data_IF_672716327659
#
_entry.id   IF_672716327659
#
_cell.length_a   1.000
_cell.length_b   1.000
_cell.length_c   1.000
_cell.angle_alpha   90.00
_cell.angle_beta   90.00
_cell.angle_gamma   90.00
#
_symmetry.space_group_name_H-M   'P 1'
#
loop_
_entity.id
_entity.type
_entity.pdbx_description
1 polymer ?
#
# COMPACT_ATOMS: atom_id res chain seq x y z
N UNK A 1 -17.32 -26.91 -32.91
CA UNK A 1 -16.28 -26.58 -31.39
C UNK A 1 -16.84 -25.06 -30.63
N UNK A 2 -17.65 -25.58 -29.66
CA UNK A 2 -18.02 -24.40 -29.22
C UNK A 2 -16.84 -23.81 -28.19
N UNK A 3 -16.51 -22.88 -28.45
CA UNK A 3 -15.10 -22.00 -27.89
C UNK A 3 -15.78 -21.74 -26.20
N UNK A 4 -14.99 -22.48 -25.72
CA UNK A 4 -15.16 -22.15 -24.15
C UNK A 4 -15.15 -20.80 -24.14
N UNK A 5 -15.31 -19.56 -23.23
CA UNK A 5 -15.37 -18.63 -23.13
C UNK A 5 -14.22 -18.41 -21.87
N UNK A 6 -13.42 -17.55 -21.75
CA UNK A 6 -12.44 -17.64 -20.93
C UNK A 6 -12.62 -17.13 -19.51
N UNK A 7 -14.32 -16.65 -19.34
CA UNK A 7 -14.62 -16.04 -18.52
C UNK A 7 -15.84 -17.47 -17.82
N UNK A 8 -15.47 -18.88 -18.44
CA UNK A 8 -16.21 -19.91 -17.76
C UNK A 8 -15.88 -20.85 -16.80
N UNK A 9 -14.65 -20.11 -16.19
CA UNK A 9 -14.12 -19.85 -14.61
C UNK A 9 -14.55 -19.07 -13.96
N UNK A 10 -14.95 -18.04 -14.39
CA UNK A 10 -15.26 -16.76 -13.14
C UNK A 10 -16.95 -17.04 -13.03
N UNK A 11 -17.55 -17.83 -13.41
CA UNK A 11 -18.84 -17.74 -12.86
C UNK A 11 -19.43 -17.92 -11.20
N UNK A 12 -18.22 -18.80 -10.81
CA UNK A 12 -17.35 -19.33 -9.41
C UNK A 12 -16.72 -18.44 -8.43
N UNK A 13 -16.67 -16.81 -8.97
CA UNK A 13 -15.38 -15.81 -8.21
C UNK A 13 -16.06 -15.63 -7.29
N UNK A 14 -17.73 -15.61 -6.68
CA UNK A 14 -18.13 -15.14 -4.93
C UNK A 14 -17.09 -16.69 -4.59
N UNK A 15 -17.47 -17.64 -5.05
CA UNK A 15 -16.39 -18.70 -4.36
C UNK A 15 -15.40 -18.95 -3.93
N UNK A 16 -14.88 -18.34 -4.83
CA UNK A 16 -12.93 -18.20 -4.86
C UNK A 16 -12.60 -16.96 -3.79
N UNK A 17 -13.37 -15.81 -3.88
CA UNK A 17 -13.09 -15.21 -2.82
C UNK A 17 -13.51 -15.17 -1.57
N UNK A 18 -15.06 -16.40 -0.92
CA UNK A 18 -15.22 -16.59 -0.08
C UNK A 18 -13.99 -17.68 0.75
N UNK A 19 -13.45 -18.27 -0.29
CA UNK A 19 -12.46 -19.46 0.29
C UNK A 19 -11.58 -19.33 0.56
N UNK A 20 -10.46 -17.74 -0.31
CA UNK A 20 -9.64 -17.46 0.55
C UNK A 20 -9.54 -16.65 1.17
N UNK A 21 -10.67 -15.79 1.69
CA UNK A 21 -10.97 -14.95 2.81
C UNK A 21 -11.14 -15.67 4.12
N UNK A 22 -11.57 -17.11 4.04
CA UNK A 22 -12.37 -18.01 4.80
C UNK A 22 -10.12 -18.93 4.65
N UNK A 23 -9.75 -18.98 3.74
CA UNK A 23 -7.96 -19.72 4.04
C UNK A 23 -7.31 -18.09 4.93
N UNK A 24 -7.53 -17.24 4.54
CA UNK A 24 -6.55 -16.13 5.09
C UNK A 24 -7.13 -15.93 6.60
N UNK A 25 -8.04 -16.04 6.92
CA UNK A 25 -8.71 -15.98 7.94
C UNK A 25 -8.05 -16.86 9.25
N UNK A 26 -8.24 -18.50 8.46
CA UNK A 26 -7.49 -19.38 9.49
C UNK A 26 -5.89 -19.20 9.52
N UNK A 27 -5.59 -18.68 8.62
CA UNK A 27 -3.88 -18.89 8.45
C UNK A 27 -3.14 -17.74 9.09
N UNK A 28 -4.61 -16.66 9.65
CA UNK A 28 -3.68 -15.23 10.46
C UNK A 28 -3.76 -16.19 11.49
N UNK A 29 -4.86 -16.52 11.97
CA UNK A 29 -5.30 -17.15 13.66
C UNK A 29 -3.58 -18.05 13.78
N UNK A 30 -3.68 -18.71 12.88
CA UNK A 30 -2.35 -19.96 13.22
C UNK A 30 -1.04 -18.91 13.05
N UNK A 31 -1.17 -17.89 12.20
CA UNK A 31 0.62 -17.30 12.21
C UNK A 31 0.54 -16.25 13.80
N UNK A 32 -0.70 -15.64 13.99
CA UNK A 32 -0.76 -15.02 15.21
C UNK A 32 -0.60 -15.51 16.31
N UNK A 33 -1.58 -16.60 16.77
CA UNK A 33 -1.63 -17.12 17.87
C UNK A 33 -1.51 -18.89 18.12
N UNK A 34 -1.21 -19.05 17.60
CA UNK A 34 -0.65 -20.54 16.98
C UNK A 34 0.83 -20.66 17.94
N UNK A 35 1.16 -22.01 17.83
CA UNK A 35 2.28 -22.50 19.27
C UNK A 35 3.51 -23.32 18.10
N UNK A 36 2.86 -24.00 17.21
CA UNK A 36 3.28 -25.03 15.99
C UNK A 36 3.65 -24.22 15.15
N UNK A 37 4.62 -24.35 14.61
CA UNK A 37 5.75 -23.60 14.23
C UNK A 37 5.40 -24.74 11.99
N UNK A 38 5.50 -25.82 12.32
CA UNK A 38 5.38 -26.68 11.24
C UNK A 38 3.70 -26.33 11.08
N UNK A 39 2.66 -26.19 11.21
CA UNK A 39 0.99 -26.11 11.34
C UNK A 39 0.59 -24.22 10.83
N UNK A 40 1.82 -23.73 10.96
CA UNK A 40 1.57 -22.25 10.71
C UNK A 40 2.03 -22.37 9.11
N UNK A 41 3.81 -22.76 8.95
CA UNK A 41 3.93 -23.28 7.47
C UNK A 41 3.19 -24.00 6.66
N UNK A 42 2.79 -24.99 7.40
CA UNK A 42 1.92 -25.41 6.06
C UNK A 42 0.01 -24.55 5.75
N UNK A 43 -0.16 -23.78 6.72
CA UNK A 43 -1.06 -23.46 6.76
C UNK A 43 -0.79 -21.89 5.46
N UNK A 44 0.20 -21.40 5.84
CA UNK A 44 1.05 -19.88 4.53
C UNK A 44 0.87 -21.10 3.83
N UNK A 45 1.38 -22.08 3.23
CA UNK A 45 1.59 -22.45 1.82
C UNK A 45 0.17 -22.89 1.55
N UNK A 46 -0.62 -23.22 1.74
CA UNK A 46 -2.08 -23.25 1.41
C UNK A 46 -2.82 -22.25 1.11
N UNK A 47 -2.58 -21.20 1.89
CA UNK A 47 -2.91 -19.87 1.50
C UNK A 47 -2.09 -19.54 0.50
N UNK A 48 -0.62 -19.08 -0.01
CA UNK A 48 0.03 -18.99 -1.13
C UNK A 48 -0.23 -19.33 -2.45
N UNK A 49 -0.44 -21.22 -2.04
CA UNK A 49 -1.05 -21.91 -3.19
C UNK A 49 -2.59 -21.44 -3.57
N UNK A 50 -3.51 -20.99 -3.07
CA UNK A 50 -4.56 -20.45 -3.63
C UNK A 50 -4.40 -18.93 -4.21
N UNK A 51 -3.45 -18.01 -3.16
CA UNK A 51 -3.50 -17.01 -4.00
C UNK A 51 -2.52 -17.21 -5.31
N UNK A 52 -1.51 -17.99 -5.51
CA UNK A 52 -1.21 -18.34 -6.39
C UNK A 52 -1.86 -18.89 -8.06
N UNK A 53 -2.72 -19.74 -7.32
CA UNK A 53 -3.76 -20.14 -8.39
C UNK A 53 -4.74 -19.07 -9.28
N UNK A 54 -5.38 -17.83 -8.26
CA UNK A 54 -5.77 -16.69 -8.35
C UNK A 54 -4.88 -16.27 -9.68
N UNK A 55 -4.40 -15.94 -9.08
CA UNK A 55 -3.29 -14.87 -10.27
C UNK A 55 -3.14 -15.29 -11.44
N UNK A 56 -2.66 -17.32 -11.74
CA UNK A 56 -2.67 -17.56 -12.65
C UNK A 56 -3.89 -17.44 -13.53
N UNK A 57 -5.05 -17.09 -13.05
CA UNK A 57 -6.65 -17.16 -13.77
C UNK A 57 -6.87 -15.73 -14.34
N UNK A 58 -6.18 -14.72 -13.23
CA UNK A 58 -5.77 -13.09 -13.67
C UNK A 58 -4.83 -13.17 -14.88
N UNK A 59 -3.73 -13.48 -14.74
CA UNK A 59 -2.83 -13.75 -16.34
C UNK A 59 -3.53 -14.07 -17.02
N UNK A 60 -3.93 -15.07 -17.15
CA UNK A 60 -5.07 -15.98 -18.50
C UNK A 60 -6.12 -14.98 -18.75
N UNK A 61 -6.68 -13.99 -18.28
CA UNK A 61 -7.66 -13.18 -18.94
C UNK A 61 -6.60 -11.80 -19.73
N UNK A 62 -5.74 -11.65 -18.35
CA UNK A 62 -5.28 -10.15 -19.51
C UNK A 62 -4.19 -10.77 -20.78
N UNK A 63 -4.03 -11.95 -20.85
CA UNK A 63 -3.21 -12.36 -22.30
C UNK A 63 -4.00 -12.65 -23.10
N UNK A 64 -5.62 -12.68 -22.50
CA UNK A 64 -6.54 -13.89 -23.61
C UNK A 64 -7.88 -12.95 -22.90
N UNK A 65 -7.80 -11.69 -23.26
CA UNK A 65 -9.14 -10.42 -23.24
C UNK A 65 -10.62 -11.31 -23.82
N UNK A 66 -11.40 -10.88 -24.02
CA UNK A 66 -12.85 -11.47 -24.49
C UNK A 66 -12.86 -10.68 -25.74
N UNK A 67 -13.27 -11.10 -26.48
CA UNK A 67 -12.73 -10.24 -27.77
C UNK A 67 -13.86 -9.77 -28.13
N UNK A 68 -14.89 -9.08 -27.13
CA UNK A 68 -16.06 -8.09 -27.18
C UNK A 68 -15.30 -6.72 -26.63
N UNK A 69 -14.51 -7.09 -25.72
CA UNK A 69 -13.49 -5.94 -25.02
C UNK A 69 -12.35 -5.69 -25.63
N UNK A 70 -12.46 -6.08 -26.83
CA UNK A 70 -10.76 -5.30 -27.16
C UNK A 70 -10.68 -3.98 -27.82
N UNK A 71 -12.04 -3.29 -28.05
CA UNK A 71 -12.11 -2.37 -28.90
C UNK A 71 -12.90 -1.15 -27.48
N UNK A 72 -12.75 -1.37 -26.60
CA UNK A 72 -13.57 -0.28 -25.74
C UNK A 72 -12.51 -0.04 -24.66
N UNK A 73 -12.40 1.60 -24.59
CA UNK A 73 -11.66 2.33 -23.79
C UNK A 73 -11.65 1.70 -22.33
N UNK A 74 -13.22 1.53 -21.72
CA UNK A 74 -13.47 1.26 -20.54
C UNK A 74 -12.90 -0.49 -20.15
N UNK A 75 -12.52 -0.98 -21.02
CA UNK A 75 -12.27 -2.35 -20.71
C UNK A 75 -10.74 -2.15 -20.94
N UNK A 76 -9.81 -1.94 -21.64
CA UNK A 76 -8.57 -1.73 -21.43
C UNK A 76 -8.06 -0.96 -20.27
N UNK A 77 -9.19 0.23 -19.37
CA UNK A 77 -8.64 0.73 -18.23
C UNK A 77 -9.07 -0.50 -16.94
N UNK A 78 -9.61 -1.18 -17.06
CA UNK A 78 -10.00 -2.48 -15.90
C UNK A 78 -8.81 -3.53 -16.97
N UNK A 79 -8.34 -3.63 -17.79
CA UNK A 79 -7.51 -4.98 -17.73
C UNK A 79 -6.28 -3.79 -17.31
N UNK A 80 -5.95 -2.76 -17.33
CA UNK A 80 -4.60 -1.95 -16.55
C UNK A 80 -4.85 -2.01 -15.18
N UNK A 81 -6.24 -2.19 -14.84
CA UNK A 81 -6.56 -2.00 -13.24
C UNK A 81 -5.92 -3.55 -12.68
N UNK A 82 -6.60 -4.73 -13.65
CA UNK A 82 -6.37 -5.87 -13.06
C UNK A 82 -4.63 -6.40 -13.40
N UNK A 83 -3.96 -5.49 -14.05
CA UNK A 83 -2.65 -5.79 -14.11
C UNK A 83 -1.86 -5.01 -13.02
N UNK A 84 -2.21 -3.81 -12.50
CA UNK A 84 -2.00 -3.16 -11.28
C UNK A 84 -1.86 -3.92 -10.31
N UNK A 85 -3.39 -4.48 -9.81
CA UNK A 85 -3.50 -5.59 -8.39
C UNK A 85 -2.84 -6.81 -8.91
N UNK A 86 -2.59 -7.21 -10.11
CA UNK A 86 -1.93 -8.30 -9.80
C UNK A 86 -0.69 -8.68 -9.65
N UNK A 87 0.26 -7.33 -9.99
CA UNK A 87 1.16 -6.90 -9.55
C UNK A 87 1.24 -6.50 -8.18
N UNK A 88 -0.02 -6.02 -7.58
CA UNK A 88 -0.17 -6.35 -5.65
C UNK A 88 0.46 -7.93 -5.15
N UNK A 89 -0.63 -8.53 -5.98
CA UNK A 89 -0.78 -9.90 -5.61
C UNK A 89 0.28 -10.85 -5.26
N UNK A 90 1.18 -10.54 -6.51
CA UNK A 90 2.79 -10.81 -6.62
C UNK A 90 3.47 -10.33 -5.31
N UNK A 91 3.54 -8.84 -5.70
CA UNK A 91 4.60 -8.35 -3.97
C UNK A 91 4.30 -9.05 -3.03
N UNK A 92 2.96 -9.40 -2.83
CA UNK A 92 2.44 -9.85 -1.27
C UNK A 92 2.90 -10.82 -0.78
N UNK A 93 2.11 -11.72 -2.16
CA UNK A 93 3.11 -13.42 -1.89
C UNK A 93 3.98 -13.86 -1.82
N UNK A 94 5.25 -12.92 -2.55
CA UNK A 94 6.60 -12.96 -2.53
C UNK A 94 6.82 -12.55 -1.07
N UNK A 95 6.29 -11.20 -0.34
CA UNK A 95 6.79 -11.07 0.91
C UNK A 95 6.16 -12.23 2.14
N UNK A 96 4.96 -12.43 1.70
CA UNK A 96 4.15 -13.87 2.79
C UNK A 96 5.11 -14.58 2.71
N UNK A 97 5.69 -15.26 1.59
CA UNK A 97 6.77 -16.45 1.75
C UNK A 97 7.99 -16.21 2.11
N UNK A 98 8.65 -15.02 1.80
CA UNK A 98 9.77 -14.44 2.13
C UNK A 98 10.13 -14.56 3.80
N UNK A 99 8.87 -13.61 4.19
CA UNK A 99 8.81 -13.42 5.43
C UNK A 99 8.61 -14.59 6.83
N UNK A 100 7.53 -15.38 6.09
CA UNK A 100 6.81 -16.55 6.85
C UNK A 100 7.55 -18.22 6.86
N UNK A 101 8.15 -18.21 5.80
CA UNK A 101 8.48 -19.32 5.32
C UNK A 101 9.77 -19.51 4.94
N UNK A 102 10.53 -18.17 4.89
CA UNK A 102 12.44 -18.09 5.16
C UNK A 102 12.57 -17.58 5.97
N UNK A 103 11.75 -16.75 6.47
CA UNK A 103 11.99 -16.00 8.19
C UNK A 103 13.27 -15.05 7.40
N UNK A 104 13.26 -14.60 6.47
CA UNK A 104 13.85 -13.17 5.66
C UNK A 104 13.17 -12.07 6.56
N UNK A 105 14.15 -10.78 6.54
CA UNK A 105 13.87 -9.78 6.88
C UNK A 105 13.23 -9.06 5.80
N UNK A 106 12.04 -8.37 5.09
CA UNK A 106 11.56 -7.62 4.06
C UNK A 106 12.00 -6.04 4.76
N UNK A 107 12.86 -5.51 3.78
CA UNK A 107 13.24 -3.94 4.01
C UNK A 107 12.43 -3.03 4.06
N UNK A 108 12.44 -1.88 4.50
CA UNK A 108 10.94 -1.03 4.26
C UNK A 108 10.96 -0.51 3.24
N UNK A 109 11.94 -0.34 2.45
CA UNK A 109 11.79 0.49 0.52
C UNK A 109 10.84 -0.54 0.22
N UNK A 110 10.76 -2.20 0.14
CA UNK A 110 10.19 -3.05 -0.62
C UNK A 110 8.74 -3.13 0.25
N UNK A 111 8.31 -2.60 1.45
CA UNK A 111 7.13 -3.20 1.79
C UNK A 111 5.59 -2.04 1.01
N UNK A 112 4.91 -2.82 1.22
CA UNK A 112 3.40 -2.32 0.45
C UNK A 112 2.54 -1.97 1.72
N UNK A 113 2.68 -0.93 1.95
CA UNK A 113 1.69 -0.65 3.32
C UNK A 113 0.21 -0.53 3.01
N UNK A 114 0.11 0.44 2.20
CA UNK A 114 -1.47 0.19 1.24
C UNK A 114 -1.34 0.02 -0.29
N UNK A 115 -2.56 -0.77 -0.96
CA UNK A 115 -2.88 -0.79 -1.77
C UNK A 115 -3.71 0.33 -2.71
N UNK A 116 -4.21 1.16 -2.15
CA UNK A 116 -4.99 2.03 -2.38
C UNK A 116 -4.76 3.66 -2.15
N UNK A 117 -3.35 3.49 -1.06
CA UNK A 117 -2.94 5.15 -0.77
C UNK A 117 -1.04 4.50 -0.50
N UNK A 118 -0.97 4.29 -2.19
CA UNK A 118 0.81 3.53 -2.51
C UNK A 118 1.59 4.30 -1.78
N UNK A 119 1.67 5.77 -1.78
CA UNK A 119 2.37 6.80 -1.24
C UNK A 119 2.75 6.15 0.50
N UNK A 120 2.04 5.56 1.00
CA UNK A 120 2.20 4.99 2.63
C UNK A 120 3.08 4.73 2.86
N UNK A 121 3.31 5.84 4.09
CA UNK A 121 5.13 5.30 5.11
C UNK A 121 4.91 4.77 6.10
N UNK A 122 5.63 4.36 6.77
CA UNK A 122 5.80 3.94 7.92
C UNK A 122 6.49 4.65 8.76
N UNK A 123 5.42 5.23 9.72
CA UNK A 123 6.30 6.13 10.51
C UNK A 123 6.20 5.72 12.03
N UNK A 124 7.32 6.06 12.70
CA UNK A 124 7.98 5.85 13.89
C UNK A 124 7.55 6.52 14.91
N UNK A 125 6.46 7.04 15.38
CA UNK A 125 6.54 8.19 16.56
C UNK A 125 6.59 7.38 17.67
N UNK A 126 8.39 7.83 19.07
CA UNK A 126 8.50 7.95 19.91
C UNK A 126 7.66 7.74 21.03
N UNK A 127 6.03 7.25 20.53
CA UNK A 127 5.42 7.71 21.45
C UNK A 127 4.80 5.76 22.24
N UNK A 128 5.15 5.68 23.77
CA UNK A 128 4.42 5.14 24.59
C UNK A 128 3.45 3.66 23.92
N UNK A 129 2.66 4.21 23.53
CA UNK A 129 1.26 3.28 23.44
C UNK A 129 1.27 3.10 21.73
N UNK A 130 1.63 3.79 20.49
CA UNK A 130 1.48 4.10 19.54
C UNK A 130 3.10 4.18 18.93
N UNK A 131 3.70 3.36 18.47
CA UNK A 131 5.32 3.18 18.08
C UNK A 131 5.16 3.21 16.48
N UNK A 132 4.01 3.46 15.96
CA UNK A 132 4.28 3.26 14.45
C UNK A 132 2.80 3.91 14.18
N UNK A 133 2.63 5.05 13.31
CA UNK A 133 1.50 4.96 12.59
C UNK A 133 1.65 4.76 10.82
N UNK A 134 0.56 4.76 9.88
CA UNK A 134 0.77 4.36 8.55
C UNK A 134 0.77 5.56 7.53
N UNK A 135 0.88 6.16 7.01
CA UNK A 135 0.45 8.02 6.77
C UNK A 135 1.79 8.26 5.98
N UNK A 136 1.22 9.54 5.01
CA UNK A 136 2.51 10.68 4.98
C UNK A 136 2.26 11.78 6.11
N UNK A 137 3.75 11.82 6.23
CA UNK A 137 3.90 12.99 6.75
C UNK A 137 3.55 14.74 6.27
N UNK A 138 2.72 15.41 6.51
CA UNK A 138 1.87 16.86 6.16
C UNK A 138 2.46 17.99 6.99
N UNK A 139 3.13 18.88 6.29
CA UNK A 139 3.79 20.36 6.76
C UNK A 139 2.65 21.32 6.48
N UNK A 140 2.24 21.88 7.64
CA UNK A 140 1.32 22.38 7.59
C UNK A 140 1.61 24.03 8.14
N UNK A 141 1.41 24.93 7.41
CA UNK A 141 1.92 26.43 8.13
C UNK A 141 0.47 27.44 8.50
N UNK A 142 0.33 27.94 9.82
CA UNK A 142 -0.73 28.80 9.84
C UNK A 142 -0.36 30.10 9.95
N UNK A 143 -1.00 31.12 9.77
CA UNK A 143 -0.52 32.42 10.51
C UNK A 143 -1.11 32.66 11.83
N UNK A 144 -1.22 33.76 12.70
CA UNK A 144 -1.17 34.14 13.94
C UNK A 144 -3.11 33.91 14.65
N UNK A 145 -3.93 33.85 13.51
CA UNK A 145 -5.40 33.63 13.35
C UNK A 145 -5.21 31.63 12.91
N UNK A 146 -4.30 31.23 13.18
CA UNK A 146 -4.88 29.99 12.54
C UNK A 146 -5.38 29.40 11.13
N UNK A 147 -5.60 30.50 10.53
CA UNK A 147 -5.87 30.36 8.78
C UNK A 147 -4.35 29.33 8.31
N UNK A 148 -4.79 28.45 7.70
CA UNK A 148 -3.69 27.54 6.59
C UNK A 148 -3.11 28.61 5.30
N UNK A 149 -1.84 28.93 5.91
CA UNK A 149 -1.60 30.01 4.54
C UNK A 149 -0.50 28.86 3.79
N UNK A 150 0.15 27.55 4.13
CA UNK A 150 0.89 27.06 3.14
C UNK A 150 0.86 25.36 4.07
N UNK A 151 0.99 24.45 2.75
CA UNK A 151 1.37 23.20 3.12
C UNK A 151 2.09 22.09 2.20
N UNK A 152 2.25 21.74 2.58
CA UNK A 152 3.53 20.51 2.03
C UNK A 152 3.36 19.03 2.44
N UNK A 153 2.55 18.36 1.05
CA UNK A 153 3.30 16.67 1.25
C UNK A 153 4.46 16.19 1.51
N UNK A 154 5.21 15.45 2.50
CA UNK A 154 6.56 15.37 2.94
C UNK A 154 6.89 14.01 2.32
N UNK A 155 7.45 13.25 1.43
CA UNK A 155 7.60 11.86 1.04
C UNK A 155 9.04 11.67 1.63
N UNK A 156 9.20 11.07 2.27
CA UNK A 156 10.67 10.41 2.83
C UNK A 156 11.25 11.17 3.41
N UNK A 157 10.77 12.78 3.99
CA UNK A 157 11.34 13.86 4.08
C UNK A 157 11.53 13.88 5.71
N UNK A 158 12.31 14.36 6.19
CA UNK A 158 12.50 14.90 7.84
C UNK A 158 12.03 16.36 7.84
N UNK A 159 11.56 16.89 9.24
CA UNK A 159 10.99 17.86 9.74
C UNK A 159 12.18 19.12 9.44
N UNK A 160 13.43 18.84 10.39
CA UNK A 160 14.50 19.72 10.35
C UNK A 160 14.77 20.26 9.00
N UNK A 161 15.10 19.54 8.12
CA UNK A 161 15.43 19.42 6.80
C UNK A 161 14.27 20.49 5.72
N UNK A 162 13.53 20.91 6.37
CA UNK A 162 11.90 21.86 5.41
C UNK A 162 12.14 23.21 6.25
N UNK A 163 12.92 23.23 6.74
CA UNK A 163 12.60 25.02 7.35
C UNK A 163 13.17 26.00 6.67
N UNK A 164 14.26 25.84 5.98
CA UNK A 164 14.66 26.87 5.36
C UNK A 164 14.02 26.41 3.91
N UNK A 165 13.29 25.98 2.95
CA UNK A 165 12.99 25.47 2.20
C UNK A 165 11.18 25.91 2.08
N UNK A 166 10.72 26.39 4.02
CA UNK A 166 9.55 26.80 3.85
C UNK A 166 9.62 28.04 3.78
N UNK A 167 10.11 28.90 4.75
CA UNK A 167 10.74 30.03 4.64
C UNK A 167 10.72 30.70 3.56
N UNK A 168 11.58 30.03 2.59
CA UNK A 168 11.55 30.79 1.24
C UNK A 168 10.66 31.26 0.55
N UNK A 169 9.68 29.57 0.18
CA UNK A 169 8.48 29.36 -0.04
C UNK A 169 7.26 30.27 0.49
N UNK A 170 6.95 31.03 1.53
CA UNK A 170 6.13 32.04 2.33
C UNK A 170 6.80 33.04 2.00
N UNK A 171 8.01 33.50 1.66
CA UNK A 171 8.12 34.78 1.18
C UNK A 171 7.95 34.88 -0.11
N UNK A 172 7.98 33.15 -0.62
CA UNK A 172 7.67 33.92 -2.83
C UNK A 172 6.40 33.77 -2.79
N UNK A 173 5.08 33.18 -1.54
CA UNK A 173 4.20 33.21 -1.69
C UNK A 173 3.33 34.52 -1.15
N UNK A 174 4.08 35.47 -0.43
CA UNK A 174 3.48 36.17 0.65
C UNK A 174 4.17 37.31 0.26
N UNK A 175 5.12 38.16 -1.24
CA UNK A 175 5.19 39.00 -1.33
C UNK A 175 5.42 40.64 -0.73
N UNK A 176 5.82 40.96 -0.20
CA UNK A 176 5.47 42.61 0.50
C UNK A 176 4.80 41.95 1.93
N UNK A 177 4.55 41.13 2.40
CA UNK A 177 3.80 40.69 4.05
C UNK A 177 5.25 40.73 4.78
N UNK A 178 4.80 41.70 5.88
CA UNK A 178 5.95 41.74 6.91
C UNK A 178 6.01 40.75 7.73
N UNK A 179 6.30 39.58 7.56
CA UNK A 179 6.34 38.33 8.28
C UNK A 179 7.63 38.20 9.78
N UNK A 180 7.36 38.52 10.55
CA UNK A 180 8.29 38.87 11.60
C UNK A 180 8.78 37.81 12.63
N UNK A 181 8.27 36.56 12.33
CA UNK A 181 8.56 35.17 12.96
C UNK A 181 8.34 34.23 12.21
N UNK A 182 9.06 33.36 12.49
CA UNK A 182 8.15 32.01 12.35
C UNK A 182 8.61 30.77 13.58
N UNK A 183 7.63 30.21 13.99
CA UNK A 183 7.38 29.58 14.68
C UNK A 183 7.24 27.53 14.21
N UNK A 184 7.92 27.01 15.06
CA UNK A 184 8.56 25.44 14.39
C UNK A 184 7.86 24.67 16.06
N UNK A 185 7.38 23.47 15.70
CA UNK A 185 7.25 22.43 16.71
C UNK A 185 8.76 21.70 16.91
N UNK A 186 8.69 21.45 18.58
CA UNK A 186 9.75 20.42 18.55
C UNK A 186 10.49 19.23 17.54
N UNK A 187 9.55 18.76 16.30
CA UNK A 187 10.09 17.91 15.53
C UNK A 187 11.27 18.96 14.66
N UNK A 188 11.16 20.30 14.59
CA UNK A 188 11.36 20.92 13.29
C UNK A 188 13.52 21.10 14.09
N UNK A 189 13.18 20.92 15.05
CA UNK A 189 14.75 21.09 16.23
C UNK A 189 15.80 20.14 15.57
N UNK A 190 16.80 20.44 15.04
CA UNK A 190 18.16 19.70 15.02
C UNK A 190 19.17 20.13 15.89
N UNK A 191 19.61 18.93 16.64
CA UNK A 191 20.91 19.22 17.48
C UNK A 191 22.51 19.76 16.60
#
# INVERSE_FOLDING_TARGET
GVSSSPLEGWRKIKNIRKALKSQFRATSQKVFKGRDEHQKKQSVRQYLGQAKRLEAKVEEVIKNPPGVMEKEVMVMATIAQLVKYKNYVTKFTDQIERRLLKEETIPAEEKIFSIFEEHTEWLTKGKLNKKVELGLLLLVTTDQYQFMVDYKVMEKQRDAAQVSSLCERIKKHYPGENIGSHSFDKGFWSK
#
